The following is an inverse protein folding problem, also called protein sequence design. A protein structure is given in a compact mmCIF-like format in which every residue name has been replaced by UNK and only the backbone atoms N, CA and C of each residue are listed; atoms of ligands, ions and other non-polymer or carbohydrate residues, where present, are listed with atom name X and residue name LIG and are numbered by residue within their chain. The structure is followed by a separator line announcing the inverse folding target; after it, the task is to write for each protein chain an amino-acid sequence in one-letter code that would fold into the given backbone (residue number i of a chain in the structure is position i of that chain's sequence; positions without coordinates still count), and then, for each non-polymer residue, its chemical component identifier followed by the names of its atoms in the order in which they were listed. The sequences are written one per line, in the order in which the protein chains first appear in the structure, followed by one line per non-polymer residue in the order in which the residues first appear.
data_IF_313209872304
#
_entry.id   IF_313209872304
#
_cell.length_a   1.000
_cell.length_b   1.000
_cell.length_c   1.000
_cell.angle_alpha   90.00
_cell.angle_beta   90.00
_cell.angle_gamma   90.00
#
_symmetry.space_group_name_H-M   'P 1'
#
loop_
_entity.id
_entity.type
_entity.pdbx_description
1 polymer ?
#
# COMPACT_ATOMS: atom_id res chain seq x y z
N UNK A 1 -33.83 9.60 19.51
CA UNK A 1 -32.17 9.25 20.05
C UNK A 1 -32.59 9.30 18.64
N UNK A 2 -31.63 10.82 17.84
CA UNK A 2 -30.96 11.00 16.95
C UNK A 2 -29.66 9.87 16.07
N UNK A 3 -29.64 8.85 15.28
CA UNK A 3 -28.33 8.51 14.90
C UNK A 3 -27.73 9.79 14.42
N UNK A 4 -26.73 10.27 15.37
CA UNK A 4 -25.35 11.17 14.86
C UNK A 4 -24.89 9.97 13.58
N UNK A 5 -24.83 10.04 12.44
CA UNK A 5 -24.25 9.72 11.41
C UNK A 5 -23.19 10.16 11.17
N UNK A 6 -22.10 9.27 11.77
CA UNK A 6 -20.67 9.79 11.93
C UNK A 6 -20.17 10.22 10.30
N UNK A 7 -19.53 11.16 10.28
CA UNK A 7 -18.96 12.29 8.78
C UNK A 7 -20.42 12.48 7.77
N UNK A 8 -21.60 12.95 8.35
CA UNK A 8 -22.57 13.32 7.34
C UNK A 8 -22.56 15.10 7.64
N UNK A 9 -21.58 15.84 6.78
CA UNK A 9 -21.83 17.59 6.83
C UNK A 9 -22.95 17.77 6.14
N UNK A 10 -23.87 18.18 6.74
CA UNK A 10 -25.51 19.26 6.86
C UNK A 10 -25.14 20.30 6.15
N UNK A 11 -25.64 20.68 5.22
CA UNK A 11 -25.13 21.54 4.33
C UNK A 11 -26.26 22.83 4.46
N UNK A 12 -27.55 21.87 4.85
CA UNK A 12 -28.62 23.17 5.15
C UNK A 12 -27.87 23.83 6.93
N UNK A 13 -27.27 23.28 7.37
CA UNK A 13 -26.97 23.44 8.72
C UNK A 13 -26.03 25.09 8.69
N UNK A 14 -24.73 24.21 7.88
CA UNK A 14 -23.41 25.08 7.16
C UNK A 14 -24.06 26.65 6.57
N UNK A 15 -25.28 26.43 6.10
CA UNK A 15 -26.02 27.96 5.03
C UNK A 15 -26.32 28.73 6.42
N UNK A 16 -27.26 28.22 6.95
CA UNK A 16 -27.59 28.85 8.58
C UNK A 16 -26.49 29.53 8.70
N UNK A 17 -25.64 28.94 9.35
CA UNK A 17 -24.02 28.95 9.84
C UNK A 17 -23.41 30.12 9.13
N UNK A 18 -23.61 30.30 7.97
CA UNK A 18 -22.68 30.98 6.93
C UNK A 18 -21.77 31.09 6.72
N UNK A 19 -20.91 29.20 6.75
CA UNK A 19 -20.06 29.00 6.55
C UNK A 19 -19.96 28.30 5.10
N UNK A 20 -20.97 28.14 4.31
CA UNK A 20 -21.46 27.15 3.05
C UNK A 20 -20.17 27.29 2.18
N UNK A 21 -19.48 28.72 1.75
CA UNK A 21 -18.33 28.99 0.97
C UNK A 21 -17.27 28.77 1.09
N UNK A 22 -17.18 28.97 2.53
CA UNK A 22 -15.81 27.60 2.54
C UNK A 22 -16.16 26.24 2.92
N UNK A 23 -16.52 26.13 2.98
CA UNK A 23 -17.15 24.60 3.04
C UNK A 23 -17.00 23.99 1.13
N UNK A 24 -17.75 24.83 0.13
CA UNK A 24 -17.30 24.14 -1.07
C UNK A 24 -15.97 24.69 -1.76
N UNK A 25 -15.34 25.52 -0.97
CA UNK A 25 -14.04 25.50 -1.39
C UNK A 25 -13.38 24.00 -0.87
N UNK A 26 -13.28 23.75 0.67
CA UNK A 26 -12.77 22.41 0.90
C UNK A 26 -13.15 21.35 -0.13
N UNK A 27 -14.55 20.92 0.02
CA UNK A 27 -14.84 20.13 -1.28
C UNK A 27 -14.62 20.19 -2.44
N UNK A 28 -14.14 21.30 -3.25
CA UNK A 28 -13.87 21.70 -4.45
C UNK A 28 -12.49 20.87 -4.31
N UNK A 29 -11.30 21.15 -3.30
CA UNK A 29 -9.83 20.89 -3.17
C UNK A 29 -10.10 19.53 -3.10
N UNK A 30 -11.10 18.99 -1.98
CA UNK A 30 -10.69 17.42 -2.20
C UNK A 30 -11.33 16.54 -3.50
N UNK A 31 -11.92 17.51 -4.49
CA UNK A 31 -12.56 16.45 -5.45
C UNK A 31 -10.95 16.51 -6.46
N UNK A 32 -10.55 17.80 -6.84
CA UNK A 32 -9.48 17.57 -7.29
C UNK A 32 -8.46 16.72 -6.63
N UNK A 33 -8.16 16.42 -4.94
CA UNK A 33 -7.01 15.39 -4.90
C UNK A 33 -8.15 13.91 -5.30
N UNK A 34 -9.47 13.59 -5.28
CA UNK A 34 -9.85 12.54 -5.52
C UNK A 34 -9.19 12.36 -6.76
N UNK A 35 -9.06 13.59 -7.86
CA UNK A 35 -8.91 12.92 -9.66
C UNK A 35 -7.78 12.59 -9.45
N UNK A 36 -6.77 13.57 -8.78
CA UNK A 36 -4.96 12.92 -8.73
C UNK A 36 -4.97 11.24 -8.19
N UNK A 37 -5.67 10.90 -7.35
CA UNK A 37 -6.09 9.43 -6.50
C UNK A 37 -6.46 8.42 -7.68
N UNK A 38 -7.19 8.78 -8.75
CA UNK A 38 -7.91 7.96 -9.28
C UNK A 38 -6.50 7.47 -10.68
N UNK A 39 -6.01 8.73 -11.23
CA UNK A 39 -4.80 8.85 -11.78
C UNK A 39 -3.66 7.61 -11.22
N UNK A 40 -3.47 8.33 -9.59
CA UNK A 40 -2.34 7.19 -9.72
C UNK A 40 -2.94 5.77 -9.26
N UNK A 41 -4.31 5.78 -9.25
CA UNK A 41 -4.88 4.46 -8.80
C UNK A 41 -4.37 3.19 -10.09
N UNK A 42 -4.37 4.28 -11.11
CA UNK A 42 -5.09 3.47 -12.69
C UNK A 42 -3.16 3.46 -13.09
N UNK A 43 -2.39 4.83 -12.72
CA UNK A 43 -1.41 3.94 -13.51
C UNK A 43 -0.52 3.26 -12.69
N UNK A 44 -0.91 3.22 -11.05
CA UNK A 44 0.27 1.82 -10.44
C UNK A 44 -0.42 0.50 -10.67
N UNK A 45 -1.86 0.21 -10.92
CA UNK A 45 -2.71 -0.53 -11.72
C UNK A 45 -2.02 -1.20 -13.31
N UNK A 46 -1.27 -0.15 -13.83
CA UNK A 46 -1.28 -0.51 -14.85
C UNK A 46 0.68 -0.90 -14.90
N UNK A 47 1.53 -0.41 -14.11
CA UNK A 47 2.37 -0.75 -13.28
C UNK A 47 2.37 -2.00 -13.27
N UNK A 48 1.58 -3.25 -11.74
CA UNK A 48 1.10 -4.40 -11.96
C UNK A 48 1.37 -4.96 -12.58
N UNK A 49 0.50 -4.68 -14.15
CA UNK A 49 0.03 -5.49 -14.89
C UNK A 49 0.96 -5.65 -15.83
N UNK A 50 1.82 -4.19 -16.52
CA UNK A 50 3.08 -4.78 -17.03
C UNK A 50 3.92 -5.24 -16.43
N UNK A 51 4.61 -4.95 -15.62
CA UNK A 51 6.47 -5.29 -14.54
C UNK A 51 6.33 -6.49 -14.08
N UNK A 52 4.80 -7.26 -14.08
CA UNK A 52 4.93 -8.67 -13.27
C UNK A 52 5.73 -8.49 -11.84
N UNK A 53 6.25 -7.55 -11.21
CA UNK A 53 7.39 -7.50 -10.36
C UNK A 53 7.53 -8.08 -9.03
N UNK A 54 6.13 -9.21 -8.77
CA UNK A 54 5.81 -8.98 -7.61
C UNK A 54 5.56 -10.68 -7.84
N UNK A 55 5.55 -11.78 -6.87
CA UNK A 55 4.75 -13.21 -6.67
C UNK A 55 3.20 -12.91 -6.82
N UNK A 56 2.58 -13.85 -6.89
CA UNK A 56 1.16 -13.96 -7.17
C UNK A 56 0.48 -13.38 -5.89
N UNK A 57 1.19 -14.09 -5.09
CA UNK A 57 -0.31 -13.75 -3.61
C UNK A 57 0.35 -11.67 -3.66
N UNK A 58 1.58 -11.22 -3.92
CA UNK A 58 1.69 -9.62 -3.60
C UNK A 58 0.94 -9.02 -4.57
N UNK A 59 0.75 -9.70 -5.80
CA UNK A 59 -0.19 -8.77 -6.66
C UNK A 59 -1.81 -9.00 -5.97
N UNK A 60 -1.74 -9.67 -5.82
CA UNK A 60 -3.71 -10.34 -5.05
C UNK A 60 -3.84 -9.38 -4.09
N UNK A 61 -2.94 -9.65 -2.78
CA UNK A 61 -2.86 -8.44 -1.97
C UNK A 61 -3.31 -7.02 -2.44
N UNK A 62 -2.43 -6.70 -3.40
CA UNK A 62 -2.79 -5.30 -4.30
C UNK A 62 -3.52 -5.07 -4.85
N UNK A 63 -4.32 -5.89 -5.63
CA UNK A 63 -5.52 -6.16 -6.03
C UNK A 63 -6.77 -5.73 -5.10
N UNK A 64 -6.95 -6.66 -4.08
CA UNK A 64 -7.61 -6.30 -3.24
C UNK A 64 -7.61 -4.56 -2.31
N UNK A 65 -6.75 -4.51 -2.26
CA UNK A 65 -5.85 -2.91 -1.28
C UNK A 65 -6.58 -1.72 -2.47
N UNK A 66 -6.37 -2.18 -4.13
CA UNK A 66 -6.85 -1.27 -4.91
C UNK A 66 -8.39 -1.31 -5.68
N UNK A 67 -8.74 -2.56 -5.44
CA UNK A 67 -10.86 -2.59 -5.38
C UNK A 67 -10.97 -1.65 -4.01
N UNK A 68 -10.61 -1.86 -3.13
CA UNK A 68 -10.87 -1.37 -1.91
C UNK A 68 -10.81 0.35 -1.85
N UNK A 69 -9.48 0.79 -2.46
CA UNK A 69 -9.46 2.25 -2.29
C UNK A 69 -10.29 2.76 -3.85
N UNK A 70 -10.13 2.17 -4.42
CA UNK A 70 -11.26 2.57 -5.85
C UNK A 70 -12.86 2.85 -5.45
N UNK A 71 -12.98 1.70 -4.32
CA UNK A 71 -14.48 1.96 -4.30
C UNK A 71 -14.72 3.11 -3.05
N UNK A 72 -13.53 3.18 -2.09
CA UNK A 72 -14.00 4.16 -1.54
C UNK A 72 -13.60 5.52 -2.43
N UNK A 73 -12.84 5.63 -3.06
CA UNK A 73 -13.02 7.41 -4.08
C UNK A 73 -14.30 7.17 -4.93
N UNK A 74 -14.97 6.48 -5.44
CA UNK A 74 -15.84 6.14 -5.81
C UNK A 74 -17.57 6.76 -4.97
N UNK A 75 -17.44 6.22 -4.01
CA UNK A 75 -18.34 6.25 -3.16
C UNK A 75 -17.63 8.00 -2.48
N UNK A 76 -16.70 8.62 -1.81
CA UNK A 76 -17.31 9.94 -1.92
C UNK A 76 -16.85 10.68 -3.24
N UNK A 77 -16.69 10.57 -4.07
CA UNK A 77 -16.97 11.20 -5.58
C UNK A 77 -18.46 10.84 -5.81
N UNK A 78 -19.55 10.62 -5.23
CA UNK A 78 -20.79 10.22 -5.36
C UNK A 78 -21.55 10.89 -4.23
N UNK A 79 -20.99 11.18 -2.83
CA UNK A 79 -21.56 11.75 -1.79
C UNK A 79 -21.24 13.18 -2.15
N UNK A 80 -20.04 14.03 -2.79
CA UNK A 80 -20.22 15.16 -2.92
C UNK A 80 -20.71 15.81 -3.94
N UNK A 81 -21.16 14.66 -5.43
CA UNK A 81 -22.21 14.93 -5.98
C UNK A 81 -23.36 15.64 -5.54
N UNK A 82 -24.20 14.28 -4.69
CA UNK A 82 -24.97 14.82 -4.02
C UNK A 82 -25.34 15.63 -2.96
N UNK A 83 -23.99 16.44 -2.14
CA UNK A 83 -24.28 17.61 -1.47
C UNK A 83 -23.80 18.61 -2.70
N UNK A 84 -23.48 18.82 -3.56
CA UNK A 84 -23.82 19.94 -5.00
C UNK A 84 -25.26 19.82 -5.43
N UNK A 85 -26.06 18.99 -5.61
CA UNK A 85 -27.26 18.96 -6.09
C UNK A 85 -28.58 19.19 -5.71
N UNK A 86 -27.78 19.08 -4.10
CA UNK A 86 -29.12 19.71 -3.14
C UNK A 86 -29.94 18.24 -2.81
N UNK A 87 -29.96 17.10 -3.27
CA UNK A 87 -30.92 15.78 -3.21
C UNK A 87 -30.21 15.22 -2.30
N UNK A 88 -30.35 15.92 -0.55
CA UNK A 88 -29.93 15.34 0.31
C UNK A 88 -30.92 14.41 0.83
N UNK A 89 -30.98 13.59 -0.03
CA UNK A 89 -32.05 12.36 0.39
C UNK A 89 -31.30 11.25 1.39
N UNK A 90 -31.33 11.68 2.78
CA UNK A 90 -30.58 10.91 3.96
C UNK A 90 -30.57 9.37 3.77
N UNK A 91 -31.66 9.15 2.93
CA UNK A 91 -31.24 7.65 2.01
C UNK A 91 -30.35 6.90 1.11
N UNK A 92 -30.39 7.98 0.06
CA UNK A 92 -28.89 7.61 -0.58
C UNK A 92 -27.78 7.92 -0.20
N UNK A 93 -27.27 8.66 0.48
CA UNK A 93 -26.51 9.18 1.34
C UNK A 93 -25.79 7.79 2.45
N UNK A 94 -26.73 7.06 3.10
CA UNK A 94 -26.79 6.16 3.33
C UNK A 94 -26.34 4.94 2.26
N UNK A 95 -27.06 4.60 1.41
CA UNK A 95 -26.64 3.73 0.43
C UNK A 95 -25.61 3.78 -0.30
N UNK A 96 -24.48 5.23 -0.26
CA UNK A 96 -23.19 4.78 -1.03
C UNK A 96 -22.94 4.67 0.11
N UNK A 97 -23.03 5.47 1.69
CA UNK A 97 -22.17 4.92 3.04
C UNK A 97 -22.26 3.65 3.03
N UNK A 98 -23.42 2.67 3.28
CA UNK A 98 -23.60 1.28 3.07
C UNK A 98 -22.53 0.57 2.22
N UNK A 99 -22.60 0.81 0.87
CA UNK A 99 -21.44 0.61 0.31
C UNK A 99 -20.11 0.10 0.81
N UNK A 100 -20.00 1.70 1.19
CA UNK A 100 -18.65 1.55 1.85
C UNK A 100 -18.22 0.64 2.95
N UNK A 101 -19.58 -0.10 3.31
CA UNK A 101 -19.25 -0.94 5.04
C UNK A 101 -20.00 -1.78 4.83
N UNK A 102 -19.83 -3.00 4.31
CA UNK A 102 -20.48 -4.50 4.26
C UNK A 102 -19.81 -4.72 5.80
N UNK A 103 -19.10 -4.54 6.51
CA UNK A 103 -18.92 -4.41 8.29
C UNK A 103 -19.52 -3.58 8.85
N UNK A 104 -20.09 -2.79 8.48
CA UNK A 104 -21.08 -1.12 9.44
C UNK A 104 -22.13 -2.05 9.26
N UNK A 105 -22.60 -3.01 8.57
CA UNK A 105 -24.35 -3.39 9.17
C UNK A 105 -24.05 -4.67 10.72
N UNK A 106 -23.34 -4.99 10.83
CA UNK A 106 -22.77 -6.00 11.87
C UNK A 106 -22.73 -5.04 13.15
N UNK A 107 -21.91 -4.18 13.16
CA UNK A 107 -21.69 -3.53 14.48
C UNK A 107 -22.72 -1.86 14.62
N UNK A 108 -23.00 -1.80 15.63
CA UNK A 108 -24.08 -0.96 16.26
C UNK A 108 -22.87 0.66 16.45
N UNK A 109 -22.05 0.17 16.86
CA UNK A 109 -21.30 0.92 17.38
C UNK A 109 -20.14 1.55 16.29
N UNK A 110 -19.89 2.35 15.95
CA UNK A 110 -18.31 3.05 14.66
C UNK A 110 -17.52 3.13 15.52
N UNK A 111 -17.35 3.46 16.90
CA UNK A 111 -15.94 3.61 17.61
C UNK A 111 -15.69 2.42 18.15
N UNK A 112 -16.20 1.05 18.11
CA UNK A 112 -16.27 -0.65 18.20
C UNK A 112 -15.24 -0.77 16.84
N UNK A 113 -15.86 -0.52 16.02
CA UNK A 113 -15.09 -0.74 14.20
C UNK A 113 -14.08 -0.50 14.13
N UNK A 114 -13.72 0.97 14.65
CA UNK A 114 -12.24 1.62 14.19
C UNK A 114 -11.48 1.01 15.52
N UNK A 115 -11.32 0.61 16.80
CA UNK A 115 -11.26 -0.13 17.94
C UNK A 115 -10.66 -1.41 17.21
N UNK A 116 -11.85 -2.31 17.18
CA UNK A 116 -11.18 -3.26 15.91
C UNK A 116 -10.22 -3.04 15.00
N UNK A 117 -10.11 -2.23 14.14
CA UNK A 117 -8.90 -1.81 13.58
C UNK A 117 -7.68 -2.02 13.64
N UNK A 118 -7.74 -0.84 15.00
CA UNK A 118 -6.24 -0.90 15.35
C UNK A 118 -5.74 -1.96 15.87
N UNK A 119 -6.78 -2.84 16.55
CA UNK A 119 -6.34 -4.49 17.39
C UNK A 119 -6.06 -5.36 15.82
N UNK A 120 -6.33 -5.22 14.88
CA UNK A 120 -6.09 -5.99 13.58
C UNK A 120 -4.45 -5.60 13.00
N UNK A 121 -4.24 -4.30 13.51
CA UNK A 121 -3.10 -3.30 12.42
C UNK A 121 -2.02 -3.59 13.89
N UNK A 122 -2.54 -3.92 15.27
CA UNK A 122 -0.93 -4.29 16.10
C UNK A 122 -0.71 -5.90 15.91
N UNK A 123 -1.82 -6.39 15.56
CA UNK A 123 -1.37 -8.31 14.91
C UNK A 123 -0.93 -8.24 13.88
N UNK A 124 -1.22 -7.11 13.11
CA UNK A 124 -0.47 -7.11 11.71
C UNK A 124 1.49 -6.88 11.85
N UNK A 125 1.12 -5.83 12.63
CA UNK A 125 2.75 -5.22 12.74
C UNK A 125 3.47 -6.24 13.47
N UNK A 126 3.07 -7.17 14.50
CA UNK A 126 3.54 -7.72 15.29
C UNK A 126 3.81 -9.10 14.70
N UNK A 127 3.27 -9.33 13.89
CA UNK A 127 2.99 -10.70 12.85
C UNK A 127 4.44 -10.29 11.95
N UNK A 128 4.69 -9.02 11.11
CA UNK A 128 5.39 -8.75 10.48
C UNK A 128 6.95 -8.50 11.10
N UNK A 129 6.88 -8.50 12.07
CA UNK A 129 8.38 -7.90 13.04
C UNK A 129 9.02 -9.47 13.75
N UNK A 130 7.84 -10.12 13.27
CA UNK A 130 8.25 -11.78 13.87
C UNK A 130 9.09 -12.05 12.85
N UNK A 131 8.14 -12.05 11.67
CA UNK A 131 8.97 -12.43 10.09
C UNK A 131 9.81 -11.85 9.59
N UNK A 132 10.54 -10.48 9.89
CA UNK A 132 11.34 -9.95 9.73
C UNK A 132 12.39 -10.58 10.39
N UNK A 133 12.07 -10.85 12.13
CA UNK A 133 13.45 -11.34 13.54
C UNK A 133 13.61 -12.73 12.50
N UNK A 134 12.68 -13.21 11.92
CA UNK A 134 12.80 -14.66 11.57
C UNK A 134 13.77 -14.66 10.49
N UNK A 135 13.73 -14.37 9.56
CA UNK A 135 14.29 -14.16 8.09
C UNK A 135 15.60 -13.64 8.49
N UNK A 136 15.70 -12.59 9.09
CA UNK A 136 17.14 -11.80 9.66
C UNK A 136 18.06 -12.69 10.61
N UNK A 137 17.34 -14.01 11.42
CA UNK A 137 18.27 -15.22 11.90
C UNK A 137 18.57 -15.67 10.83
N UNK A 138 17.66 -16.67 10.12
CA UNK A 138 18.10 -17.47 8.58
C UNK A 138 19.27 -17.03 7.90
N UNK A 139 18.71 -15.54 7.58
CA UNK A 139 20.05 -15.14 6.77
C UNK A 139 21.66 -14.64 7.68
N UNK A 140 21.41 -14.78 9.26
CA UNK A 140 22.95 -14.62 10.06
C UNK A 140 22.79 -16.11 9.80
N UNK A 141 22.40 -17.12 10.16
CA UNK A 141 23.16 -18.74 10.07
C UNK A 141 23.31 -18.53 8.42
N UNK A 142 22.72 -18.77 7.00
CA UNK A 142 23.38 -19.08 6.22
C UNK A 142 24.86 -18.10 5.58
N UNK A 143 24.54 -17.08 6.36
CA UNK A 143 26.36 -16.23 6.06
C UNK A 143 27.22 -16.43 7.08
N UNK A 144 27.02 -17.50 8.00
CA UNK A 144 28.06 -17.91 9.28
C UNK A 144 28.76 -18.90 8.57
N UNK A 145 29.55 -19.73 7.74
CA UNK A 145 30.50 -20.20 6.91
C UNK A 145 31.39 -20.92 7.96
N UNK A 146 31.57 -20.53 9.62
CA UNK A 146 31.80 -21.41 10.23
C UNK A 146 31.39 -22.34 11.29
N UNK A 147 29.77 -21.94 10.75
CA UNK A 147 29.26 -22.38 11.73
C UNK A 147 28.14 -23.81 11.25
N UNK A 148 28.16 -23.46 9.66
CA UNK A 148 27.47 -24.10 8.46
C UNK A 148 28.07 -25.43 8.03
N UNK A 149 27.83 -26.90 8.77
CA UNK A 149 28.05 -27.52 7.72
C UNK A 149 27.51 -27.87 6.26
N UNK A 150 26.46 -27.43 6.31
CA UNK A 150 25.53 -26.90 4.84
C UNK A 150 26.26 -26.20 3.70
N UNK A 151 26.03 -26.86 2.38
CA UNK A 151 26.92 -25.66 0.88
C UNK A 151 26.37 -24.89 0.85
N UNK A 152 26.77 -23.71 0.37
CA UNK A 152 26.37 -22.00 0.35
C UNK A 152 25.50 -22.39 -1.09
N UNK A 153 24.11 -22.16 -0.40
CA UNK A 153 23.09 -21.84 -1.70
C UNK A 153 22.84 -20.49 -1.95
N UNK A 154 23.17 -19.99 -3.22
CA UNK A 154 23.58 -18.72 -3.79
C UNK A 154 21.48 -18.80 -3.76
N UNK A 155 20.78 -19.61 -4.20
CA UNK A 155 19.45 -18.97 -4.05
C UNK A 155 18.86 -19.18 -2.76
N UNK A 156 19.16 -20.07 -1.92
CA UNK A 156 18.60 -19.87 -0.33
C UNK A 156 19.08 -17.86 0.51
N UNK A 157 19.83 -17.33 -0.19
CA UNK A 157 20.15 -16.01 -0.08
C UNK A 157 19.22 -15.24 -0.46
N UNK A 158 19.63 -15.23 -1.83
CA UNK A 158 18.04 -15.06 -3.00
C UNK A 158 16.97 -14.61 -2.11
N UNK A 159 16.54 -15.96 -1.98
CA UNK A 159 15.41 -16.00 -1.57
C UNK A 159 15.12 -15.00 0.07
N UNK A 160 16.47 -15.32 0.77
CA UNK A 160 16.00 -14.75 2.01
C UNK A 160 15.61 -13.06 1.84
N UNK A 161 16.91 -12.22 0.63
CA UNK A 161 16.77 -11.03 0.61
C UNK A 161 15.66 -10.64 0.12
N UNK A 162 15.13 -11.56 -1.08
CA UNK A 162 13.36 -10.90 -1.69
C UNK A 162 12.15 -11.20 -0.09
N UNK A 163 12.85 -12.12 0.80
CA UNK A 163 11.50 -12.24 1.72
C UNK A 163 11.66 -10.87 2.69
N UNK A 164 12.84 -10.26 2.79
CA UNK A 164 13.52 -9.55 3.85
C UNK A 164 12.66 -7.95 3.04
N UNK A 165 13.21 -7.56 1.66
CA UNK A 165 12.59 -6.68 0.87
C UNK A 165 11.03 -6.78 0.87
N UNK A 166 10.25 -7.87 0.85
CA UNK A 166 8.65 -7.72 1.57
C UNK A 166 8.29 -7.22 2.64
N UNK A 167 9.10 -7.92 3.24
CA UNK A 167 9.30 -7.29 4.91
C UNK A 167 8.84 -6.28 5.69
N UNK A 168 10.10 -5.33 5.13
CA UNK A 168 10.35 -3.60 4.76
C UNK A 168 9.25 -3.34 4.31
N UNK A 169 8.69 -3.69 3.21
CA UNK A 169 7.31 -2.96 1.94
C UNK A 169 6.25 -3.07 2.95
N UNK A 170 6.32 -4.55 3.29
CA UNK A 170 4.69 -4.72 4.65
C UNK A 170 4.74 -3.74 5.92
N UNK A 171 6.32 -3.66 5.99
CA UNK A 171 6.36 -2.55 7.31
C UNK A 171 5.93 -1.15 7.14
N UNK A 172 6.02 -0.79 6.16
CA UNK A 172 6.37 0.86 5.75
C UNK A 172 5.17 0.64 5.56
N UNK A 173 4.16 -0.29 4.91
CA UNK A 173 2.68 -0.39 4.46
C UNK A 173 1.45 -0.07 6.41
N UNK A 174 2.16 -1.28 6.87
CA UNK A 174 1.24 -1.35 8.06
C UNK A 174 1.73 -0.07 9.11
N UNK A 175 2.63 0.53 9.05
CA UNK A 175 2.42 1.78 9.46
C UNK A 175 2.08 3.09 9.39
N UNK A 176 1.83 3.16 7.74
CA UNK A 176 1.05 3.85 7.34
C UNK A 176 -0.25 3.91 7.71
N UNK A 177 -0.98 2.51 7.54
CA UNK A 177 -1.65 2.28 7.58
C UNK A 177 -2.29 2.85 9.46
N UNK A 178 -1.57 2.20 10.30
CA UNK A 178 -1.68 1.98 11.77
C UNK A 178 -1.50 3.69 12.04
N UNK A 179 -1.07 5.12 11.58
CA UNK A 179 -0.80 6.14 11.26
C UNK A 179 -2.12 6.74 11.03
N UNK A 180 -2.95 6.06 10.08
CA UNK A 180 -4.32 7.08 9.43
C UNK A 180 -5.44 6.17 9.99
N UNK A 181 -5.27 4.88 10.62
CA UNK A 181 -6.62 4.42 11.35
C UNK A 181 -6.22 4.97 12.70
N UNK A 182 -5.72 5.32 13.20
CA UNK A 182 -4.68 6.16 14.41
C UNK A 182 -5.67 7.68 14.60
N UNK A 183 -5.40 8.42 13.62
CA UNK A 183 -5.96 9.80 13.35
C UNK A 183 -7.59 9.68 12.60
N UNK A 184 -8.25 8.43 12.03
CA UNK A 184 -9.28 8.57 11.65
C UNK A 184 -10.28 7.89 13.30
N UNK A 185 -9.42 7.18 13.88
CA UNK A 185 -10.35 6.86 15.31
C UNK A 185 -10.66 7.99 15.83
N UNK A 186 -9.13 9.00 16.21
CA UNK A 186 -9.55 10.04 16.72
C UNK A 186 -10.38 11.28 16.45
N UNK A 187 -10.38 11.63 15.25
CA UNK A 187 -11.67 12.32 14.46
C UNK A 187 -12.85 11.88 14.47
N UNK A 188 -13.01 10.33 14.44
CA UNK A 188 -14.63 9.52 14.75
C UNK A 188 -14.78 10.00 16.38
N UNK A 189 -13.88 9.96 17.22
CA UNK A 189 -14.04 9.98 18.56
C UNK A 189 -14.94 11.32 18.89
N UNK A 190 -14.77 11.96 17.81
CA UNK A 190 -14.96 13.60 17.96
C UNK A 190 -16.43 14.02 18.10
N UNK A 191 -17.03 12.75 17.83
CA UNK A 191 -18.72 13.04 17.74
C UNK A 191 -19.25 12.92 19.12
N UNK A 192 -18.37 11.88 20.02
CA UNK A 192 -19.07 11.47 21.16
C UNK A 192 -18.98 12.99 21.94
N UNK A 193 -17.86 13.60 21.94
CA UNK A 193 -17.75 14.88 22.92
C UNK A 193 -18.89 15.94 22.20
N UNK A 194 -19.51 16.91 23.44
CA UNK A 194 -20.14 18.08 22.74
C UNK A 194 -19.21 19.00 22.67
N UNK A 195 -19.28 19.36 21.34
CA UNK A 195 -18.38 20.41 20.84
C UNK A 195 -18.86 20.97 19.63
N UNK A 196 -18.43 22.44 19.00
CA UNK A 196 -19.85 23.37 18.47
C UNK A 196 -19.48 22.32 17.04
N UNK A 197 -20.51 22.55 16.19
CA UNK A 197 -20.56 22.19 15.01
C UNK A 197 -19.79 22.37 14.21
N UNK A 198 -18.80 23.85 14.32
CA UNK A 198 -18.17 23.84 13.32
C UNK A 198 -16.93 22.84 13.54
N UNK A 199 -16.44 22.01 14.59
CA UNK A 199 -15.37 21.21 15.20
C UNK A 199 -16.01 19.68 14.51
N UNK A 200 -17.07 19.58 14.42
CA UNK A 200 -17.24 18.21 14.08
C UNK A 200 -17.41 18.09 12.81
N UNK A 201 -17.37 19.29 12.31
CA UNK A 201 -17.33 19.81 10.78
C UNK A 201 -15.99 19.45 9.99
N UNK A 202 -15.18 20.23 11.15
CA UNK A 202 -13.35 20.00 10.69
C UNK A 202 -13.03 18.70 11.23
N UNK A 203 -13.39 17.60 11.88
CA UNK A 203 -12.86 16.27 12.01
C UNK A 203 -13.62 15.59 11.10
N UNK A 204 -14.58 15.59 10.17
CA UNK A 204 -15.07 15.20 9.11
C UNK A 204 -14.50 15.61 8.16
N UNK A 205 -14.22 16.47 7.69
CA UNK A 205 -13.03 16.56 6.87
C UNK A 205 -11.72 16.06 6.51
N UNK A 206 -11.19 16.73 8.17
CA UNK A 206 -9.72 15.82 8.50
C UNK A 206 -9.68 14.27 8.01
N UNK A 207 -10.85 13.72 8.83
CA UNK A 207 -11.19 12.32 8.19
C UNK A 207 -11.48 12.15 7.18
N UNK A 208 -12.11 12.57 5.73
CA UNK A 208 -11.77 12.14 4.55
C UNK A 208 -10.39 12.24 4.08
N UNK A 209 -9.76 14.25 4.06
CA UNK A 209 -8.43 13.78 4.08
C UNK A 209 -7.53 13.14 4.09
N UNK A 210 -7.54 12.15 5.56
CA UNK A 210 -6.54 11.36 5.89
C UNK A 210 -6.75 10.17 5.44
N UNK A 211 -8.36 9.77 4.86
CA UNK A 211 -8.57 8.17 3.81
C UNK A 211 -7.80 8.51 2.37
N UNK A 212 -8.22 9.65 1.90
CA UNK A 212 -8.06 10.01 0.59
C UNK A 212 -5.97 9.62 0.90
N UNK A 213 -5.55 10.38 2.01
CA UNK A 213 -4.00 10.50 1.71
C UNK A 213 -3.39 9.40 2.47
N UNK A 214 -4.34 8.35 2.81
CA UNK A 214 -3.85 6.93 3.08
C UNK A 214 -3.22 6.35 1.91
N UNK A 215 -4.69 6.13 0.78
CA UNK A 215 -4.47 5.41 -0.44
C UNK A 215 -2.97 6.16 -1.14
N UNK A 216 -3.00 7.00 -1.61
CA UNK A 216 -1.86 7.76 -2.39
C UNK A 216 -0.80 7.59 -1.49
N UNK A 217 -0.72 7.29 -0.28
CA UNK A 217 0.82 7.19 0.10
C UNK A 217 1.49 5.68 0.30
N UNK A 218 0.18 4.77 0.32
CA UNK A 218 0.27 3.26 0.28
C UNK A 218 1.19 3.41 -1.15
N UNK A 219 0.24 3.52 -2.38
CA UNK A 219 0.75 3.47 -3.46
C UNK A 219 2.40 4.06 -4.01
N UNK A 220 2.56 5.04 -3.39
CA UNK A 220 3.96 5.65 -3.06
C UNK A 220 4.75 5.12 -2.59
N UNK A 221 4.71 4.07 -1.77
CA UNK A 221 5.30 3.30 -1.09
C UNK A 221 5.70 1.76 -1.78
N UNK A 222 4.55 1.58 -2.35
CA UNK A 222 4.69 0.66 -3.03
C UNK A 222 6.03 0.87 -4.29
N UNK A 223 5.81 1.60 -5.16
CA UNK A 223 6.59 2.80 -6.40
C UNK A 223 7.97 2.90 -5.97
N UNK A 224 8.31 3.15 -4.45
CA UNK A 224 9.45 3.64 -4.00
C UNK A 224 10.23 2.00 -3.52
N UNK A 225 9.47 1.49 -3.43
CA UNK A 225 10.24 -0.36 -2.84
C UNK A 225 10.19 -1.44 -4.14
N UNK A 226 9.59 -0.62 -5.48
CA UNK A 226 9.59 -1.45 -6.46
C UNK A 226 10.79 -1.15 -7.48
N UNK A 227 12.22 -1.68 -7.72
CA UNK A 227 12.85 -1.22 -8.96
C UNK A 227 12.21 -1.00 -10.21
N UNK A 228 11.52 -2.49 -10.59
CA UNK A 228 10.90 -2.04 -12.10
C UNK A 228 10.12 -0.83 -11.68
N UNK A 229 8.95 -1.12 -11.28
CA UNK A 229 8.15 0.22 -11.38
C UNK A 229 8.51 1.22 -11.70
N UNK A 230 9.48 2.06 -11.27
CA UNK A 230 10.69 3.48 -11.60
C UNK A 230 11.26 3.26 -12.54
N UNK A 231 11.80 1.98 -13.07
CA UNK A 231 12.29 1.42 -14.11
C UNK A 231 11.39 1.80 -15.69
N UNK A 232 10.03 1.44 -15.50
CA UNK A 232 9.11 1.28 -16.61
C UNK A 232 8.05 2.68 -16.93
N UNK A 233 8.58 3.38 -15.66
CA UNK A 233 8.07 5.07 -15.45
C UNK A 233 9.04 5.74 -16.26
N UNK A 234 10.19 5.60 -15.49
CA UNK A 234 11.22 6.30 -16.21
C UNK A 234 11.59 6.04 -17.60
N UNK A 235 10.74 4.91 -18.31
CA UNK A 235 10.84 4.49 -19.91
C UNK A 235 9.66 5.53 -20.45
N UNK A 236 8.43 5.66 -19.91
CA UNK A 236 7.64 6.55 -20.58
C UNK A 236 7.60 7.54 -20.26
N UNK A 237 8.37 7.91 -19.63
CA UNK A 237 8.48 9.65 -19.14
C UNK A 237 9.97 10.06 -20.35
N UNK A 238 10.76 8.68 -20.31
CA UNK A 238 11.73 9.23 -21.56
C UNK A 238 10.64 8.76 -23.14
N UNK A 239 10.06 8.77 -23.04
CA UNK A 239 9.45 8.42 -24.56
C UNK A 239 8.79 8.98 -24.60
N UNK A 240 7.84 10.02 -23.56
CA UNK A 240 7.06 11.23 -23.65
C UNK A 240 7.58 12.31 -23.99
N UNK A 241 9.22 12.34 -23.60
CA UNK A 241 10.21 13.76 -23.52
C UNK A 241 11.20 13.36 -24.60
N UNK A 242 10.57 12.38 -25.98
CA UNK A 242 11.38 12.02 -27.38
C UNK A 242 12.95 11.79 -27.11
N UNK A 243 13.29 11.48 -25.49
CA UNK A 243 14.48 11.08 -25.65
C UNK A 243 14.31 9.25 -25.67
N UNK A 244 15.36 8.77 -26.54
CA UNK A 244 15.99 7.91 -26.80
C UNK A 244 15.89 7.29 -25.52
N UNK A 245 15.50 5.75 -25.61
CA UNK A 245 15.59 4.81 -24.01
C UNK A 245 16.73 4.86 -23.23
N UNK A 246 17.08 5.65 -22.02
CA UNK A 246 18.32 5.74 -21.69
C UNK A 246 18.33 3.97 -21.39
N UNK A 247 19.59 3.42 -21.67
CA UNK A 247 19.68 1.96 -21.56
C UNK A 247 19.96 1.51 -20.05
N UNK A 248 19.37 0.84 -19.13
CA UNK A 248 19.62 0.11 -17.86
C UNK A 248 20.26 0.97 -17.02
N UNK A 249 20.12 1.23 -16.05
CA UNK A 249 21.07 1.76 -15.39
C UNK A 249 22.01 0.22 -14.81
N UNK A 250 23.35 0.21 -15.16
CA UNK A 250 24.16 -0.64 -14.57
C UNK A 250 24.30 -0.41 -12.93
N UNK A 251 23.89 -2.34 -12.64
CA UNK A 251 23.86 -2.60 -11.42
C UNK A 251 25.60 -2.10 -10.71
N UNK A 252 25.41 -1.67 -10.42
CA UNK A 252 27.17 -1.73 -9.38
C UNK A 252 26.83 -2.65 -8.20
N UNK A 253 27.39 -3.58 -8.47
CA UNK A 253 27.96 -5.16 -7.48
C UNK A 253 28.32 -4.10 -5.96
N UNK A 254 27.81 -5.05 -5.18
CA UNK A 254 28.18 -3.81 -3.56
C UNK A 254 29.19 -4.91 -2.99
N UNK A 255 29.48 -6.02 -3.98
CA UNK A 255 30.88 -6.55 -3.73
C UNK A 255 32.21 -6.99 -4.60
N UNK A 256 32.91 -5.56 -4.32
CA UNK A 256 34.04 -5.40 -4.78
C UNK A 256 35.13 -5.88 -5.87
N UNK A 257 34.12 -6.07 -7.40
CA UNK A 257 34.77 -6.63 -7.95
C UNK A 257 34.39 -5.93 -9.45
N UNK A 258 34.81 -5.66 -10.61
CA UNK A 258 34.81 -5.12 -11.64
C UNK A 258 33.50 -5.72 -12.57
N UNK A 259 32.83 -5.02 -13.08
CA UNK A 259 32.06 -4.97 -13.86
C UNK A 259 31.64 -6.61 -14.76
N UNK A 260 30.79 -6.57 -13.69
CA UNK A 260 29.62 -8.37 -14.07
C UNK A 260 28.59 -8.11 -14.79
N UNK A 261 29.00 -7.54 -16.21
CA UNK A 261 27.71 -7.77 -17.12
C UNK A 261 27.56 -8.95 -17.23
N UNK A 262 26.76 -9.57 -17.40
CA UNK A 262 26.30 -10.98 -18.04
C UNK A 262 24.65 -10.58 -18.68
N UNK A 263 24.42 -10.70 -19.95
CA UNK A 263 23.44 -10.07 -20.39
C UNK A 263 22.15 -10.77 -19.96
N UNK A 264 20.84 -11.13 -19.58
CA UNK A 264 19.93 -11.45 -18.99
C UNK A 264 19.87 -13.42 -19.25
N UNK A 265 20.23 -13.04 -21.29
CA UNK A 265 20.31 -14.73 -21.51
C UNK A 265 21.63 -15.48 -21.04
N UNK A 266 22.86 -14.83 -20.41
CA UNK A 266 24.24 -15.06 -20.24
C UNK A 266 23.80 -15.60 -18.85
N UNK A 267 22.93 -15.29 -18.14
CA UNK A 267 22.54 -14.84 -16.36
C UNK A 267 21.81 -16.33 -16.50
N UNK A 268 20.89 -16.62 -17.56
CA UNK A 268 19.94 -17.79 -17.81
C UNK A 268 20.91 -18.90 -18.04
N UNK A 269 21.56 -18.68 -18.66
CA UNK A 269 22.82 -20.02 -19.05
C UNK A 269 23.75 -20.25 -18.25
N UNK A 270 24.43 -19.18 -17.52
CA UNK A 270 24.88 -19.64 -16.15
C UNK A 270 24.29 -19.86 -14.71
N UNK A 271 22.98 -19.50 -14.92
CA UNK A 271 22.44 -20.04 -13.72
C UNK A 271 22.02 -22.08 -14.16
N UNK A 272 21.87 -22.09 -15.34
CA UNK A 272 21.33 -23.53 -15.73
C UNK A 272 22.36 -24.33 -16.10
N UNK A 273 23.96 -23.75 -16.32
CA UNK A 273 25.03 -24.25 -16.28
C UNK A 273 25.32 -24.75 -14.81
N UNK A 274 25.51 -23.68 -14.06
CA UNK A 274 25.05 -24.19 -12.70
C UNK A 274 24.36 -25.31 -12.23
N UNK A 275 22.98 -25.23 -12.19
CA UNK A 275 22.31 -26.32 -12.30
C UNK A 275 22.30 -27.68 -13.35
N UNK A 276 23.18 -27.64 -13.92
CA UNK A 276 23.40 -29.10 -14.56
C UNK A 276 25.01 -29.47 -14.08
N UNK A 277 25.69 -28.57 -13.41
CA UNK A 277 27.01 -29.04 -12.79
C UNK A 277 26.56 -29.85 -11.63
N UNK A 278 25.51 -28.56 -10.71
CA UNK A 278 24.78 -29.72 -9.50
C UNK A 278 24.03 -30.60 -9.42
N UNK A 279 23.14 -31.13 -10.59
CA UNK A 279 22.81 -32.35 -10.87
C UNK A 279 23.37 -33.40 -11.41
N UNK A 280 24.52 -33.26 -12.24
CA UNK A 280 25.46 -34.36 -12.58
C UNK A 280 26.96 -34.32 -11.78
N UNK A 281 27.18 -33.31 -10.71
CA UNK A 281 28.19 -33.79 -9.76
C UNK A 281 27.85 -35.21 -9.46
N UNK A 282 29.20 -36.13 -9.34
CA UNK A 282 29.32 -37.52 -8.99
C UNK A 282 29.58 -37.33 -7.57
N UNK A 283 28.98 -38.16 -6.75
CA UNK A 283 28.99 -38.38 -5.33
C UNK A 283 30.70 -38.53 -5.01
N UNK A 284 31.46 -38.02 -4.26
CA UNK A 284 32.64 -38.16 -4.13
C UNK A 284 32.70 -39.15 -3.23
N UNK A 285 33.43 -40.47 -3.80
CA UNK A 285 33.32 -41.60 -2.77
C UNK A 285 34.68 -40.87 -1.68
N UNK A 286 34.29 -40.65 -0.54
CA UNK A 286 35.15 -40.45 0.74
C UNK A 286 35.98 -41.37 0.25
N UNK A 287 37.36 -41.43 0.26
CA UNK A 287 38.44 -42.38 0.95
C UNK A 287 38.49 -42.22 2.35
N UNK A 288 37.78 -43.42 2.83
CA UNK A 288 38.67 -43.56 4.29
C UNK A 288 40.33 -44.20 4.35
N UNK A 289 40.88 -43.23 4.88
CA UNK A 289 42.04 -43.53 6.13
C UNK A 289 42.21 -43.37 7.22
#
# INVERSE_FOLDING_TARGET
MARHYLIYYNGTQSRLDGTWSFYCAITSVELVGIIINYFGLFFTTYLLLKTNAYHFNIRMIWGFIGVEYFTQLTDRTAQIFLIFNHEEDGQAFLATSLIRCLLYFIVDSTVVLHISMLVINLIASVMNLMIEKYNYRKLRESTNLNKSRRGYSLAERFQISENLRTCLLLKSVVNCVSVFNLLSTVTAAMDNFIVSILWKNVAATLFNICVLTYGSLTMIVFYLHTEQWRNETRRLLAKWRGKAAVAPRILRSTTGGAELMLSTEEQGHEYFVQLDRDWNAVPVQRITK
#
